data_IF_422195878593
#
_entry.id   IF_422195878593
#
_cell.length_a   1.000
_cell.length_b   1.000
_cell.length_c   1.000
_cell.angle_alpha   90.00
_cell.angle_beta   90.00
_cell.angle_gamma   90.00
#
_symmetry.space_group_name_H-M   'P 1'
#
loop_
_entity.id
_entity.type
_entity.pdbx_description
1 polymer ?
#
# COMPACT_ATOMS: atom_id res chain seq x y z
N UNK A 1 23.60 -1.64 8.63
CA UNK A 1 22.70 -2.22 7.31
C UNK A 1 21.85 -2.30 7.24
N UNK A 2 21.10 -2.00 8.60
CA UNK A 2 19.32 -1.54 8.04
C UNK A 2 18.78 -0.87 7.22
N UNK A 3 19.60 0.56 7.24
CA UNK A 3 19.16 1.60 6.60
C UNK A 3 18.21 1.92 5.52
N UNK A 4 18.84 0.90 4.08
CA UNK A 4 18.29 0.69 2.86
C UNK A 4 16.81 -0.04 2.86
N UNK A 5 17.04 -1.02 3.93
CA UNK A 5 15.56 -1.68 4.31
C UNK A 5 14.58 -0.96 4.67
N UNK A 6 14.92 -0.19 5.70
CA UNK A 6 14.52 0.81 6.41
C UNK A 6 13.64 1.88 4.84
N UNK A 7 14.85 2.73 4.64
CA UNK A 7 14.34 3.08 3.42
C UNK A 7 13.04 2.76 2.38
N UNK A 8 13.59 1.55 1.83
CA UNK A 8 12.36 0.83 0.96
C UNK A 8 11.34 0.72 1.37
N UNK A 9 10.82 0.16 2.55
CA UNK A 9 9.37 0.04 3.71
C UNK A 9 8.95 1.38 3.89
N UNK A 10 9.91 2.54 3.89
CA UNK A 10 9.02 3.93 4.16
C UNK A 10 8.90 4.13 2.80
N UNK A 11 9.60 3.91 1.98
CA UNK A 11 9.17 4.59 0.52
C UNK A 11 7.88 3.72 -0.05
N UNK A 12 7.99 2.61 -0.13
CA UNK A 12 6.54 1.64 0.09
C UNK A 12 5.17 1.94 0.76
N UNK A 13 5.29 2.47 2.12
CA UNK A 13 4.43 3.02 3.40
C UNK A 13 4.06 4.10 2.35
N UNK A 14 4.56 5.42 1.71
CA UNK A 14 4.65 6.24 1.09
C UNK A 14 3.33 5.94 0.04
N UNK A 15 4.00 4.74 -0.66
CA UNK A 15 2.65 4.77 -2.20
C UNK A 15 1.74 4.16 -1.63
N UNK A 16 1.66 3.43 -0.97
CA UNK A 16 0.32 2.95 0.29
C UNK A 16 -0.58 4.08 0.17
N UNK A 17 -0.32 4.90 1.19
CA UNK A 17 -0.73 6.41 1.61
C UNK A 17 -1.58 7.14 0.03
N UNK A 18 -0.71 7.14 -1.07
CA UNK A 18 -0.99 8.06 -2.20
C UNK A 18 -2.23 6.76 -2.52
N UNK A 19 -1.55 5.69 -2.62
CA UNK A 19 -3.06 4.80 -3.31
C UNK A 19 -4.47 5.37 -2.73
N UNK A 20 -4.03 4.90 -0.95
CA UNK A 20 -5.62 5.46 -0.77
C UNK A 20 -5.84 6.69 -0.80
N UNK A 21 -5.23 7.60 -0.75
CA UNK A 21 -5.76 9.22 -1.33
C UNK A 21 -6.23 9.42 -2.90
N UNK A 22 -5.19 8.57 -3.93
CA UNK A 22 -5.75 8.64 -5.09
C UNK A 22 -7.33 8.09 -5.13
N UNK A 23 -7.66 6.91 -4.34
CA UNK A 23 -8.83 6.27 -4.43
C UNK A 23 -10.08 7.37 -3.95
N UNK A 24 -9.86 8.44 -3.25
CA UNK A 24 -10.91 9.33 -3.08
C UNK A 24 -11.01 10.18 -3.81
N UNK A 25 -10.40 10.57 -5.14
CA UNK A 25 -10.60 10.62 -6.72
C UNK A 25 -11.62 10.20 -7.25
N UNK A 26 -12.67 10.68 -7.43
CA UNK A 26 -13.01 10.82 -8.77
C UNK A 26 -12.45 9.87 -9.86
N UNK A 27 -12.32 8.82 -10.29
CA UNK A 27 -11.51 7.91 -11.51
C UNK A 27 -10.08 7.59 -11.01
N UNK A 28 -9.71 8.18 -10.08
CA UNK A 28 -8.30 7.44 -8.96
C UNK A 28 -7.19 8.68 -8.89
N UNK A 29 -8.11 9.73 -9.56
CA UNK A 29 -6.45 10.70 -9.83
C UNK A 29 -6.21 10.66 -10.86
N UNK A 30 -4.74 11.72 -11.30
CA UNK A 30 -4.13 11.49 -12.58
C UNK A 30 -3.48 9.97 -12.82
N UNK A 31 -3.80 9.76 -14.25
CA UNK A 31 -3.06 7.99 -14.74
C UNK A 31 -2.26 7.41 -14.93
N UNK A 32 -1.14 8.76 -14.74
CA UNK A 32 -0.03 8.14 -15.43
C UNK A 32 0.84 7.55 -13.19
N UNK A 33 0.15 8.36 -12.70
CA UNK A 33 0.22 8.43 -10.54
C UNK A 33 -0.04 7.45 -10.57
N UNK A 34 -1.50 7.02 -11.02
CA UNK A 34 -2.46 6.23 -10.18
C UNK A 34 -1.90 4.75 -10.89
N UNK A 35 -1.40 4.91 -11.98
CA UNK A 35 -1.30 3.25 -12.60
C UNK A 35 0.79 2.99 -11.87
N UNK A 36 1.27 3.85 -11.96
CA UNK A 36 2.49 3.22 -11.16
C UNK A 36 2.43 3.21 -9.87
N UNK A 37 1.40 3.76 -9.20
CA UNK A 37 1.30 3.70 -7.45
C UNK A 37 0.81 1.95 -7.57
N UNK A 38 -0.43 2.07 -8.56
CA UNK A 38 -0.99 0.61 -8.57
C UNK A 38 -0.35 -0.36 -8.82
N UNK A 39 0.67 -0.58 -10.26
CA UNK A 39 1.56 -1.63 -10.55
C UNK A 39 2.24 -1.80 -8.98
N UNK A 40 2.96 -0.67 -8.45
CA UNK A 40 4.34 -0.67 -7.56
C UNK A 40 3.73 -1.79 -6.37
N UNK A 41 2.23 -1.23 -6.13
CA UNK A 41 1.59 -1.89 -4.82
C UNK A 41 0.65 -3.12 -5.00
N UNK A 42 0.36 -3.05 -5.63
CA UNK A 42 -0.91 -4.38 -5.98
C UNK A 42 -0.47 -5.85 -5.96
N UNK A 43 1.01 -6.20 -6.29
CA UNK A 43 1.68 -7.69 -6.10
C UNK A 43 1.14 -7.90 -4.69
N UNK A 44 1.67 -6.69 -3.75
CA UNK A 44 1.50 -6.97 -2.26
C UNK A 44 -0.19 -6.52 -1.77
N UNK A 45 -0.84 -5.85 -2.24
CA UNK A 45 -1.80 -5.82 -1.71
C UNK A 45 -3.27 -6.64 -1.99
N UNK A 46 -3.10 -7.02 -3.60
CA UNK A 46 -4.07 -7.87 -4.25
C UNK A 46 -4.15 -9.19 -3.42
N UNK A 47 -3.15 -9.98 -2.89
CA UNK A 47 -3.35 -11.12 -1.80
C UNK A 47 -4.13 -10.91 -1.02
N UNK A 48 -3.36 -9.75 0.08
CA UNK A 48 -4.04 -9.54 0.81
C UNK A 48 -5.38 -9.23 1.17
N UNK A 49 -5.89 -8.34 0.14
CA UNK A 49 -7.45 -8.04 -0.23
C UNK A 49 -8.37 -9.54 -0.73
N UNK A 50 -7.59 -10.17 -1.31
CA UNK A 50 -8.76 -11.31 -1.71
C UNK A 50 -8.90 -11.87 -0.10
N UNK A 51 -7.97 -11.93 0.66
CA UNK A 51 -7.94 -12.46 1.51
C UNK A 51 -8.97 -12.18 3.19
N UNK A 52 -8.95 -10.59 2.66
CA UNK A 52 -9.61 -9.80 3.52
C UNK A 52 -11.50 -9.99 3.08
N UNK A 53 -12.86 -10.43 3.98
CA UNK A 53 -14.30 -9.62 3.83
C UNK A 53 -14.18 -8.74 2.84
N UNK A 54 -14.94 -8.59 1.42
CA UNK A 54 -15.71 -7.17 1.16
C UNK A 54 -15.94 -6.01 1.96
N UNK A 55 -15.36 -4.71 1.80
CA UNK A 55 -15.94 -4.09 3.25
C UNK A 55 -16.64 -3.02 2.50
N UNK A 56 -17.85 -3.59 1.33
CA UNK A 56 -18.53 -2.62 0.88
C UNK A 56 -17.85 -1.68 -0.10
N UNK A 57 -16.86 -2.09 -0.79
CA UNK A 57 -15.77 -0.98 -1.93
C UNK A 57 -14.35 -0.68 -1.02
N UNK A 58 -14.58 -0.85 0.36
CA UNK A 58 -13.26 -0.43 1.33
C UNK A 58 -12.51 -1.48 1.03
N UNK A 59 -11.24 -0.64 0.45
CA UNK A 59 -9.86 -1.36 0.46
C UNK A 59 -9.11 -1.38 1.86
N UNK A 60 -9.35 -2.36 2.80
CA UNK A 60 -8.80 -2.19 3.73
C UNK A 60 -7.24 -2.93 3.72
N UNK A 61 -6.74 -3.11 2.76
CA UNK A 61 -5.46 -3.98 2.93
C UNK A 61 -4.33 -3.54 3.05
N UNK A 62 -3.85 -2.12 2.69
CA UNK A 62 -3.48 -0.84 2.69
C UNK A 62 -2.77 -0.75 3.87
N UNK A 63 -3.83 -0.53 5.02
CA UNK A 63 -3.62 -0.63 6.41
C UNK A 63 -2.93 -2.13 7.29
N UNK A 64 -3.55 -3.20 6.85
CA UNK A 64 -3.00 -4.20 6.93
C UNK A 64 -1.34 -3.56 6.61
N UNK A 65 -0.94 -4.11 5.52
CA UNK A 65 0.47 -3.65 4.90
C UNK A 65 1.09 -3.19 5.91
N UNK A 66 0.58 -2.02 6.14
CA UNK A 66 1.32 -0.62 6.41
C UNK A 66 2.05 -1.71 8.24
N UNK A 67 0.56 -1.96 8.84
CA UNK A 67 1.09 -2.72 10.26
C UNK A 67 2.03 -3.68 10.42
N UNK A 68 2.12 -4.82 9.20
CA UNK A 68 2.48 -5.74 8.75
C UNK A 68 4.15 -5.21 8.72
N UNK A 69 4.24 -3.95 8.29
CA UNK A 69 5.70 -3.50 7.57
C UNK A 69 6.38 -2.90 9.05
N UNK A 70 5.39 -2.56 9.55
CA UNK A 70 5.91 -1.56 10.94
C UNK A 70 6.25 -2.78 12.09
N UNK A 71 5.50 -4.26 12.10
CA UNK A 71 6.40 -5.29 12.94
C UNK A 71 7.94 -5.50 12.05
N UNK A 72 7.98 -5.75 11.07
CA UNK A 72 9.08 -6.03 10.60
C UNK A 72 10.03 -5.48 10.68
N UNK A 73 9.54 -3.79 10.52
CA UNK A 73 10.71 -3.33 11.03
C UNK A 73 11.32 -3.21 12.11
N UNK A 74 10.37 -3.24 13.33
CA UNK A 74 10.61 -3.25 14.74
C UNK A 74 11.56 -4.24 15.29
N UNK A 75 11.16 -5.78 14.53
CA UNK A 75 12.33 -6.77 14.72
C UNK A 75 13.39 -6.98 14.01
N UNK A 76 13.73 -6.06 12.65
CA UNK A 76 15.09 -6.12 12.22
C UNK A 76 15.71 -5.07 12.72
#
# INVERSE_FOLDING_TARGET
MSGLIATVIFVFQIALIVRVVLSWFPGGGPRPVSEIVYRVTEPVLGPIRRALPSFGGLDLSPLIVILVLNVILQVL
#
